data_IF_815308548310
#
_entry.id   IF_815308548310
#
_cell.length_a   1.000
_cell.length_b   1.000
_cell.length_c   1.000
_cell.angle_alpha   90.00
_cell.angle_beta   90.00
_cell.angle_gamma   90.00
#
_symmetry.space_group_name_H-M   'P 1'
#
loop_
_entity.id
_entity.type
_entity.pdbx_description
1 polymer ?
#
# COMPACT_ATOMS: atom_id res chain seq x y z
N UNK A 1 12.91 11.56 -17.30
CA UNK A 1 12.76 10.55 -15.80
C UNK A 1 12.94 11.28 -15.07
N UNK A 2 12.07 11.13 -13.72
CA UNK A 2 12.53 11.58 -12.04
C UNK A 2 13.63 10.84 -11.76
N UNK A 3 14.66 11.00 -10.95
CA UNK A 3 15.56 10.42 -10.73
C UNK A 3 15.43 9.51 -9.83
N UNK A 4 14.25 9.28 -8.99
CA UNK A 4 13.70 8.24 -8.33
C UNK A 4 13.59 6.75 -9.48
N UNK A 5 13.01 7.37 -10.45
CA UNK A 5 12.81 6.35 -11.32
C UNK A 5 13.95 5.36 -12.03
N UNK A 6 15.01 6.68 -12.13
CA UNK A 6 16.19 6.17 -13.01
C UNK A 6 17.08 5.19 -11.83
N UNK A 7 16.77 5.41 -11.04
CA UNK A 7 17.60 4.63 -9.36
C UNK A 7 17.14 3.20 -9.07
N UNK A 8 15.63 3.45 -9.17
CA UNK A 8 14.86 2.28 -9.43
C UNK A 8 14.89 1.12 -10.19
N UNK A 9 15.36 1.68 -11.77
CA UNK A 9 15.14 1.21 -12.64
C UNK A 9 16.75 0.39 -13.14
N UNK A 10 17.67 1.07 -12.41
CA UNK A 10 19.27 0.77 -12.14
C UNK A 10 19.45 -0.58 -11.45
N UNK A 11 18.94 -0.32 -10.49
CA UNK A 11 18.82 -1.55 -9.39
C UNK A 11 17.94 -2.62 -9.94
N UNK A 12 16.73 -2.82 -10.22
CA UNK A 12 16.38 -3.62 -11.75
C UNK A 12 17.07 -4.49 -12.65
N UNK A 13 18.22 -3.69 -12.90
CA UNK A 13 18.91 -4.05 -13.95
C UNK A 13 20.07 -4.89 -13.80
N UNK A 14 20.35 -4.80 -12.68
CA UNK A 14 21.37 -5.15 -11.61
C UNK A 14 20.67 -6.53 -11.10
N UNK A 15 19.88 -6.63 -10.74
CA UNK A 15 18.65 -8.17 -10.52
C UNK A 15 19.25 -8.88 -11.61
N UNK A 16 18.60 -8.44 -12.76
CA UNK A 16 18.50 -9.00 -14.06
C UNK A 16 20.05 -9.69 -14.19
N UNK A 17 20.82 -9.24 -14.39
CA UNK A 17 22.64 -9.48 -14.16
C UNK A 17 22.70 -10.43 -13.04
N UNK A 18 22.31 -10.53 -12.00
CA UNK A 18 22.60 -10.97 -11.26
C UNK A 18 21.93 -12.32 -11.44
N UNK A 19 20.36 -12.69 -11.74
CA UNK A 19 19.49 -13.63 -11.93
C UNK A 19 18.91 -13.34 -12.92
N UNK A 20 19.37 -13.86 -14.50
CA UNK A 20 18.51 -13.93 -15.57
C UNK A 20 17.27 -14.61 -15.94
N UNK A 21 16.85 -15.62 -14.51
CA UNK A 21 15.81 -16.16 -14.94
C UNK A 21 14.46 -15.20 -14.00
N UNK A 22 14.36 -13.72 -13.95
CA UNK A 22 14.00 -13.23 -13.46
C UNK A 22 12.80 -12.50 -14.28
N UNK A 23 13.57 -12.36 -15.94
CA UNK A 23 13.01 -12.44 -16.95
C UNK A 23 12.27 -13.27 -17.61
N UNK A 24 12.20 -14.36 -16.92
CA UNK A 24 11.20 -15.61 -17.26
C UNK A 24 9.54 -15.31 -16.55
N UNK A 25 9.96 -14.71 -15.52
CA UNK A 25 8.65 -13.75 -14.69
C UNK A 25 7.69 -13.55 -15.67
N UNK A 26 6.15 -14.56 -15.71
CA UNK A 26 4.84 -13.69 -16.71
C UNK A 26 4.78 -12.67 -16.35
N UNK A 27 4.98 -12.05 -14.92
CA UNK A 27 4.25 -10.22 -15.08
C UNK A 27 5.20 -9.72 -15.87
N UNK A 28 6.82 -9.76 -15.68
CA UNK A 28 7.78 -9.26 -16.96
C UNK A 28 7.41 -9.50 -18.40
N UNK A 29 6.53 -10.37 -18.77
CA UNK A 29 6.66 -10.82 -20.04
C UNK A 29 6.51 -9.53 -21.29
N UNK A 30 6.35 -8.59 -20.79
CA UNK A 30 6.01 -7.20 -21.75
C UNK A 30 7.62 -6.89 -21.88
N UNK A 31 8.80 -6.52 -21.11
CA UNK A 31 9.79 -6.19 -20.86
C UNK A 31 10.79 -7.22 -21.80
N UNK A 32 10.25 -8.43 -21.56
CA UNK A 32 10.91 -10.10 -22.07
C UNK A 32 10.63 -9.72 -23.51
N UNK A 33 9.65 -9.32 -24.51
CA UNK A 33 9.00 -9.30 -25.19
C UNK A 33 10.00 -7.91 -26.14
N UNK A 34 10.16 -6.77 -25.44
CA UNK A 34 10.65 -6.10 -25.82
C UNK A 34 12.23 -5.50 -26.05
N UNK A 35 12.78 -6.70 -25.30
CA UNK A 35 14.21 -6.93 -25.36
C UNK A 35 14.32 -7.96 -26.11
N UNK A 36 13.47 -8.83 -26.71
CA UNK A 36 13.85 -9.76 -27.85
C UNK A 36 13.27 -8.72 -29.21
N UNK A 37 12.95 -7.95 -29.15
CA UNK A 37 12.48 -7.21 -30.40
C UNK A 37 13.81 -6.35 -30.41
N UNK A 38 15.04 -6.23 -29.44
CA UNK A 38 16.17 -5.44 -29.73
C UNK A 38 17.03 -6.61 -30.33
N UNK A 39 16.78 -7.53 -30.29
CA UNK A 39 17.55 -9.10 -30.73
C UNK A 39 18.05 -9.60 -29.28
N UNK A 40 17.88 -9.54 -27.84
CA UNK A 40 18.59 -9.84 -26.94
C UNK A 40 18.27 -11.33 -27.05
N UNK A 41 19.08 -12.56 -26.72
CA UNK A 41 18.89 -13.65 -26.83
C UNK A 41 18.63 -14.14 -24.93
N UNK A 42 17.18 -14.97 -24.52
CA UNK A 42 17.26 -14.80 -22.74
C UNK A 42 17.54 -16.14 -22.40
N UNK A 43 17.92 -17.12 -21.81
CA UNK A 43 18.40 -17.87 -21.59
C UNK A 43 16.70 -18.71 -20.94
N UNK A 44 16.72 -20.21 -21.95
CA UNK A 44 15.78 -21.01 -22.41
C UNK A 44 15.55 -21.49 -20.43
N UNK A 45 14.33 -21.61 -19.64
CA UNK A 45 14.13 -22.37 -18.52
C UNK A 45 14.43 -23.82 -18.52
N UNK A 46 15.58 -23.56 -17.56
CA UNK A 46 15.64 -24.95 -16.79
C UNK A 46 14.84 -26.03 -16.86
N UNK A 47 14.51 -27.27 -17.78
CA UNK A 47 13.69 -28.21 -18.04
C UNK A 47 13.57 -29.03 -16.58
N UNK A 48 12.25 -28.98 -16.16
CA UNK A 48 11.71 -30.09 -15.36
C UNK A 48 11.05 -30.96 -16.18
N UNK A 49 11.64 -32.59 -15.53
CA UNK A 49 11.13 -33.20 -16.13
C UNK A 49 9.37 -33.96 -15.64
N UNK A 50 8.69 -34.28 -16.68
CA UNK A 50 7.20 -34.84 -16.38
C UNK A 50 7.30 -36.14 -15.93
N UNK A 51 6.89 -35.76 -14.73
CA UNK A 51 6.30 -37.30 -13.85
C UNK A 51 5.39 -37.18 -13.21
N UNK A 52 4.42 -36.85 -13.48
CA UNK A 52 2.38 -37.01 -12.74
C UNK A 52 1.97 -38.42 -11.63
N UNK A 53 2.15 -38.49 -10.48
CA UNK A 53 1.45 -39.74 -10.14
C UNK A 53 0.92 -39.15 -8.65
N UNK A 54 -0.38 -39.18 -8.39
CA UNK A 54 -1.33 -38.81 -7.08
C UNK A 54 -0.81 -39.11 -5.95
N UNK A 55 0.05 -38.69 -5.09
CA UNK A 55 -0.54 -39.22 -3.95
C UNK A 55 -0.59 -37.57 -2.67
N UNK A 56 -2.05 -37.87 -2.25
CA UNK A 56 -2.38 -37.77 -1.18
C UNK A 56 -1.79 -36.68 0.12
N UNK A 57 -2.73 -35.97 0.75
CA UNK A 57 -2.43 -35.77 2.36
C UNK A 57 -1.01 -35.74 3.11
N UNK A 58 -0.56 -34.45 3.06
CA UNK A 58 0.54 -34.48 4.33
C UNK A 58 0.17 -32.76 4.91
N UNK A 59 -0.27 -32.88 5.93
CA UNK A 59 -0.25 -31.74 7.35
C UNK A 59 1.14 -32.08 7.69
N UNK A 60 2.07 -31.25 8.55
CA UNK A 60 3.55 -31.24 9.11
C UNK A 60 5.01 -31.72 7.97
N UNK A 61 5.60 -30.00 8.57
CA UNK A 61 6.60 -30.02 8.73
C UNK A 61 7.49 -28.85 7.86
N UNK A 62 7.41 -27.56 7.93
CA UNK A 62 8.25 -26.34 8.07
C UNK A 62 9.10 -26.70 9.22
N UNK A 63 10.55 -27.72 9.28
CA UNK A 63 11.63 -27.55 10.03
C UNK A 63 12.22 -28.67 9.37
N UNK A 64 12.69 -27.97 8.55
CA UNK A 64 14.14 -28.02 8.40
C UNK A 64 15.00 -26.86 7.63
N UNK A 65 16.23 -25.87 8.57
CA UNK A 65 17.58 -25.47 8.58
C UNK A 65 17.89 -25.38 6.74
N UNK A 66 18.11 -23.94 7.11
CA UNK A 66 19.52 -23.92 6.55
C UNK A 66 20.25 -23.03 7.22
N UNK A 67 22.01 -23.15 7.55
CA UNK A 67 22.38 -22.81 8.65
C UNK A 67 22.82 -21.49 8.76
N UNK A 68 22.73 -21.02 7.49
CA UNK A 68 23.31 -19.65 6.74
C UNK A 68 22.95 -18.38 7.04
N UNK A 69 21.82 -18.27 7.02
CA UNK A 69 21.44 -16.81 6.72
C UNK A 69 21.03 -15.80 7.97
N UNK A 70 21.30 -15.25 8.26
CA UNK A 70 21.58 -13.98 9.27
C UNK A 70 19.84 -14.03 9.89
N UNK A 71 19.59 -13.19 10.90
CA UNK A 71 18.18 -13.77 11.89
C UNK A 71 17.59 -12.24 11.02
N UNK A 72 18.01 -11.08 10.52
CA UNK A 72 17.68 -10.49 9.67
C UNK A 72 16.92 -10.88 7.81
N UNK A 73 17.96 -11.70 7.08
CA UNK A 73 16.97 -12.02 6.11
C UNK A 73 15.81 -12.84 5.96
N UNK A 74 15.45 -13.41 6.93
CA UNK A 74 14.30 -14.48 7.06
C UNK A 74 12.78 -13.13 7.39
N UNK A 75 13.39 -12.08 7.85
CA UNK A 75 11.75 -11.09 7.81
C UNK A 75 11.97 -10.43 6.21
N UNK A 76 12.63 -10.80 5.19
CA UNK A 76 12.65 -10.35 4.17
C UNK A 76 12.18 -10.93 2.50
N UNK A 77 11.06 -12.45 3.10
CA UNK A 77 10.46 -12.88 2.24
C UNK A 77 9.47 -12.33 2.24
N UNK A 78 9.22 -11.77 1.13
CA UNK A 78 7.79 -11.09 0.42
C UNK A 78 6.79 -12.25 0.02
N UNK A 79 5.51 -11.83 0.62
CA UNK A 79 4.64 -12.89 0.74
C UNK A 79 3.88 -12.93 -1.02
N UNK A 80 4.63 -14.24 -1.77
CA UNK A 80 4.29 -14.54 -2.99
C UNK A 80 2.55 -14.99 -3.08
N UNK A 81 2.14 -14.46 -3.73
CA UNK A 81 0.46 -15.01 -3.43
C UNK A 81 0.70 -16.32 -4.92
N UNK A 82 -0.04 -17.14 -4.09
CA UNK A 82 -0.51 -18.27 -5.08
C UNK A 82 -1.45 -17.99 -5.87
N UNK A 83 -1.39 -18.37 -7.36
CA UNK A 83 -2.43 -18.27 -8.57
C UNK A 83 -3.96 -19.26 -7.57
N UNK A 84 -5.09 -18.57 -8.11
CA UNK A 84 -6.00 -19.37 -7.68
C UNK A 84 -6.69 -20.04 -9.02
N UNK A 85 -7.10 -21.21 -8.76
CA UNK A 85 -7.70 -22.09 -9.73
C UNK A 85 -9.13 -21.50 -9.94
N UNK A 86 -9.73 -20.51 -10.96
CA UNK A 86 -10.71 -20.63 -11.07
C UNK A 86 -11.73 -20.99 -12.37
N UNK A 87 -13.02 -21.45 -12.17
CA UNK A 87 -13.57 -21.59 -13.75
C UNK A 87 -13.62 -20.91 -14.23
N UNK A 88 -12.93 -20.74 -15.17
CA UNK A 88 -13.42 -19.87 -16.66
C UNK A 88 -14.13 -19.53 -17.86
N UNK A 89 -14.79 -20.60 -18.27
CA UNK A 89 -15.55 -21.20 -18.67
C UNK A 89 -16.92 -20.78 -19.11
N UNK A 90 -17.16 -19.43 -18.47
CA UNK A 90 -18.71 -18.79 -18.85
C UNK A 90 -18.13 -17.61 -18.85
N UNK A 91 -16.97 -16.88 -18.83
CA UNK A 91 -15.72 -15.55 -19.22
C UNK A 91 -15.75 -15.12 -20.84
N UNK A 92 -16.27 -13.97 -20.96
CA UNK A 92 -16.44 -13.07 -22.29
C UNK A 92 -15.36 -12.12 -22.16
N UNK A 93 -15.04 -12.15 -23.13
CA UNK A 93 -13.73 -10.92 -23.54
C UNK A 93 -14.58 -9.18 -23.09
N UNK A 94 -13.84 -8.41 -22.76
CA UNK A 94 -14.54 -6.94 -22.54
C UNK A 94 -14.64 -6.38 -23.79
N UNK A 95 -15.69 -6.04 -23.81
CA UNK A 95 -16.25 -5.38 -25.36
C UNK A 95 -15.55 -3.54 -25.12
N UNK A 96 -14.85 -3.75 -26.09
CA UNK A 96 -13.85 -2.52 -26.36
C UNK A 96 -14.53 -1.31 -27.05
N UNK A 97 -15.80 -1.37 -27.98
CA UNK A 97 -16.44 -0.06 -28.57
C UNK A 97 -16.74 0.51 -27.65
N UNK A 98 -16.53 2.11 -28.01
CA UNK A 98 -16.82 3.22 -28.09
C UNK A 98 -18.15 3.51 -26.50
N UNK A 99 -18.33 4.11 -25.68
CA UNK A 99 -19.59 3.92 -24.96
C UNK A 99 -20.70 4.43 -24.96
N UNK A 100 -21.75 3.79 -25.20
CA UNK A 100 -22.99 3.70 -25.79
C UNK A 100 -23.53 5.02 -25.10
N UNK A 101 -24.39 6.06 -26.23
CA UNK A 101 -25.44 7.04 -25.69
C UNK A 101 -26.20 6.88 -24.49
N UNK A 102 -25.91 7.74 -23.27
CA UNK A 102 -26.45 8.26 -21.97
C UNK A 102 -27.73 8.66 -21.95
N UNK A 103 -28.06 9.94 -22.73
CA UNK A 103 -28.61 11.23 -22.43
C UNK A 103 -28.03 12.57 -21.65
N UNK A 104 -28.50 13.01 -21.70
CA UNK A 104 -28.47 14.13 -20.40
C UNK A 104 -28.95 14.74 -19.44
N UNK A 105 -29.01 14.08 -18.17
CA UNK A 105 -29.60 13.91 -17.02
C UNK A 105 -29.70 15.16 -16.40
N UNK A 106 -29.31 16.46 -17.20
CA UNK A 106 -29.38 18.02 -17.24
C UNK A 106 -30.75 18.09 -18.03
N UNK A 107 -31.37 17.32 -18.72
CA UNK A 107 -33.03 17.55 -19.28
C UNK A 107 -34.25 17.23 -18.55
N UNK A 108 -34.93 18.66 -18.46
CA UNK A 108 -35.97 18.84 -18.30
C UNK A 108 -37.24 17.65 -19.12
N UNK A 109 -37.56 16.38 -18.52
CA UNK A 109 -38.67 16.09 -19.51
C UNK A 109 -39.89 16.28 -19.47
N UNK A 110 -40.72 16.73 -20.54
CA UNK A 110 -41.95 17.11 -20.24
C UNK A 110 -42.52 15.77 -20.84
N UNK A 111 -43.97 16.10 -20.29
CA UNK A 111 -44.98 15.01 -20.55
C UNK A 111 -44.82 14.40 -22.36
N UNK A 112 -44.68 15.32 -23.64
CA UNK A 112 -44.40 14.91 -24.74
C UNK A 112 -43.45 13.97 -24.80
N UNK A 113 -42.19 14.77 -24.04
CA UNK A 113 -40.84 13.46 -24.42
C UNK A 113 -41.02 12.14 -23.40
N UNK A 114 -41.97 12.43 -22.71
CA UNK A 114 -42.03 11.64 -21.82
C UNK A 114 -43.29 10.35 -22.18
N UNK A 115 -43.98 10.46 -22.64
CA UNK A 115 -44.92 9.76 -23.77
C UNK A 115 -44.35 9.06 -24.91
N UNK A 116 -43.46 10.07 -25.80
CA UNK A 116 -42.45 9.74 -26.79
C UNK A 116 -41.56 8.49 -26.75
N UNK A 117 -40.99 9.18 -24.70
CA UNK A 117 -39.99 8.13 -24.27
C UNK A 117 -40.64 6.25 -23.95
N UNK A 118 -41.87 6.65 -23.49
CA UNK A 118 -42.63 5.22 -23.64
C UNK A 118 -43.14 4.44 -24.57
N UNK A 119 -43.08 4.59 -25.61
CA UNK A 119 -43.70 4.51 -26.94
C UNK A 119 -42.70 4.03 -27.20
N UNK A 120 -41.75 4.27 -27.32
CA UNK A 120 -39.93 4.18 -28.18
C UNK A 120 -40.24 2.62 -26.76
N UNK A 121 -40.03 2.57 -25.84
CA UNK A 121 -39.73 1.49 -24.62
C UNK A 121 -40.82 0.43 -25.21
N UNK A 122 -41.60 0.59 -25.91
CA UNK A 122 -42.95 -0.11 -26.10
C UNK A 122 -42.68 -1.04 -27.49
N UNK A 123 -42.21 -0.24 -28.76
CA UNK A 123 -40.83 -0.70 -29.62
C UNK A 123 -40.02 -1.17 -29.32
N UNK A 124 -39.15 -1.26 -28.63
CA UNK A 124 -38.40 -2.18 -27.77
C UNK A 124 -38.29 -3.11 -27.39
N UNK A 125 -39.95 -3.26 -26.89
CA UNK A 125 -40.22 -4.64 -26.01
C UNK A 125 -40.60 -5.22 -27.08
N UNK A 126 -41.47 -4.99 -28.03
CA UNK A 126 -41.85 -5.39 -29.27
C UNK A 126 -40.59 -6.48 -29.96
N UNK A 127 -39.42 -5.74 -30.38
CA UNK A 127 -38.61 -5.88 -31.02
C UNK A 127 -37.48 -6.81 -30.27
N UNK A 128 -37.33 -7.09 -28.45
CA UNK A 128 -37.03 -7.92 -27.54
C UNK A 128 -37.86 -8.83 -28.29
N UNK A 129 -39.13 -9.22 -28.15
CA UNK A 129 -39.81 -10.35 -28.00
C UNK A 129 -39.90 -11.26 -29.83
N UNK A 130 -39.48 -10.23 -30.69
CA UNK A 130 -38.98 -10.92 -32.33
C UNK A 130 -37.50 -10.84 -32.08
N UNK A 131 -36.73 -10.91 -30.89
CA UNK A 131 -35.51 -11.59 -30.93
C UNK A 131 -34.58 -10.58 -31.80
N UNK A 132 -34.79 -9.26 -32.49
CA UNK A 132 -34.13 -7.95 -32.96
C UNK A 132 -33.62 -7.28 -31.78
N UNK A 133 -32.58 -7.73 -31.20
CA UNK A 133 -32.50 -7.45 -30.23
C UNK A 133 -31.12 -5.69 -30.24
N UNK A 134 -30.56 -5.42 -31.54
CA UNK A 134 -29.89 -4.14 -32.04
C UNK A 134 -31.30 -3.01 -32.36
N UNK A 135 -32.13 -3.67 -33.12
CA UNK A 135 -33.44 -2.97 -32.95
C UNK A 135 -34.05 -2.30 -31.26
N UNK A 136 -33.77 -3.16 -30.78
CA UNK A 136 -34.27 -3.08 -29.30
C UNK A 136 -33.65 -1.88 -28.54
N UNK A 137 -32.08 -2.15 -28.89
CA UNK A 137 -31.02 -1.17 -28.18
C UNK A 137 -31.23 0.26 -29.11
N UNK A 138 -31.35 0.22 -30.04
CA UNK A 138 -31.85 1.41 -30.88
C UNK A 138 -33.04 2.60 -30.58
N UNK A 139 -33.84 1.83 -29.87
CA UNK A 139 -35.33 2.11 -29.83
C UNK A 139 -35.13 2.74 -28.10
N UNK A 140 -34.45 2.10 -27.32
CA UNK A 140 -34.47 2.17 -26.18
C UNK A 140 -33.03 3.52 -25.99
N UNK A 141 -32.30 3.46 -26.92
CA UNK A 141 -31.46 4.51 -27.04
C UNK A 141 -32.10 6.29 -27.08
N UNK A 142 -32.69 6.43 -28.05
CA UNK A 142 -33.89 7.14 -28.24
C UNK A 142 -34.78 7.38 -27.47
N UNK A 143 -35.28 6.56 -26.40
CA UNK A 143 -36.18 6.59 -25.21
C UNK A 143 -35.20 7.13 -24.03
N UNK A 144 -34.03 7.02 -23.75
CA UNK A 144 -33.14 6.97 -22.96
C UNK A 144 -32.81 9.00 -23.41
N UNK A 145 -32.63 9.28 -24.76
CA UNK A 145 -32.46 10.69 -24.94
C UNK A 145 -33.66 11.49 -24.95
N UNK A 146 -34.57 10.63 -24.84
CA UNK A 146 -35.77 11.79 -24.38
C UNK A 146 -36.10 11.73 -22.94
N UNK A 147 -35.97 10.49 -22.03
CA UNK A 147 -35.99 10.58 -20.53
C UNK A 147 -34.84 9.68 -19.62
N UNK A 148 -33.81 10.35 -19.69
CA UNK A 148 -32.28 10.40 -19.33
C UNK A 148 -32.65 10.31 -17.60
N UNK A 149 -33.73 10.04 -17.18
CA UNK A 149 -34.36 10.06 -15.62
C UNK A 149 -35.09 8.69 -15.59
N UNK A 150 -34.95 7.79 -16.74
CA UNK A 150 -35.71 6.64 -16.28
C UNK A 150 -35.13 5.23 -15.98
N UNK A 151 -34.73 5.10 -14.43
CA UNK A 151 -33.88 3.28 -14.61
C UNK A 151 -34.50 2.43 -15.27
N UNK A 152 -35.66 2.01 -15.41
CA UNK A 152 -36.16 1.18 -15.81
C UNK A 152 -35.88 1.11 -17.71
N UNK A 153 -35.51 2.06 -18.25
CA UNK A 153 -34.65 2.22 -20.00
C UNK A 153 -33.35 1.83 -19.80
N UNK A 154 -32.45 2.08 -18.91
CA UNK A 154 -31.17 1.58 -18.36
C UNK A 154 -31.05 0.15 -18.36
N UNK A 155 -31.67 -0.31 -16.85
CA UNK A 155 -31.66 -1.88 -16.85
C UNK A 155 -32.77 -2.48 -17.81
N UNK A 156 -33.04 -1.98 -18.63
CA UNK A 156 -33.82 -3.00 -19.88
C UNK A 156 -32.41 -2.98 -20.94
N UNK A 157 -32.29 -2.08 -21.21
CA UNK A 157 -30.91 -2.06 -22.68
C UNK A 157 -29.91 -2.92 -21.78
N UNK A 158 -29.58 -2.97 -20.36
CA UNK A 158 -28.35 -3.44 -19.74
C UNK A 158 -28.52 -4.71 -20.24
N UNK A 159 -29.87 -5.38 -20.00
CA UNK A 159 -30.70 -6.96 -20.00
C UNK A 159 -30.42 -7.71 -21.57
N UNK A 160 -30.55 -6.15 -22.63
CA UNK A 160 -30.52 -6.34 -23.95
C UNK A 160 -28.28 -6.79 -24.12
N UNK A 161 -27.71 -5.68 -23.92
CA UNK A 161 -26.53 -6.03 -23.77
C UNK A 161 -25.79 -7.11 -23.33
N UNK A 162 -26.06 -7.96 -22.35
CA UNK A 162 -26.08 -8.73 -21.48
C UNK A 162 -26.29 -10.16 -22.59
N UNK A 163 -27.60 -9.95 -23.21
CA UNK A 163 -27.77 -11.18 -24.04
C UNK A 163 -26.90 -11.14 -25.60
N UNK A 164 -26.76 -9.82 -25.78
CA UNK A 164 -25.30 -9.30 -26.95
C UNK A 164 -23.72 -10.01 -26.53
N UNK A 165 -23.77 -10.31 -25.36
CA UNK A 165 -22.29 -10.39 -24.59
C UNK A 165 -21.35 -9.44 -24.58
N UNK A 166 -22.43 -8.40 -24.57
CA UNK A 166 -21.57 -7.07 -24.29
C UNK A 166 -21.36 -6.34 -23.24
N UNK A 167 -20.52 -6.89 -22.42
CA UNK A 167 -20.78 -6.42 -20.12
C UNK A 167 -20.47 -5.16 -20.16
N UNK A 168 -19.15 -4.31 -20.70
CA UNK A 168 -18.99 -3.42 -20.25
C UNK A 168 -20.08 -2.72 -20.65
N UNK A 169 -20.58 -2.54 -21.84
CA UNK A 169 -21.85 -1.77 -22.07
C UNK A 169 -23.04 -1.82 -21.14
N UNK A 170 -23.71 -3.21 -20.73
CA UNK A 170 -24.56 -3.25 -19.48
C UNK A 170 -24.10 -2.89 -18.12
N UNK A 171 -22.75 -3.31 -17.69
CA UNK A 171 -22.69 -2.51 -16.56
C UNK A 171 -22.73 -1.21 -16.56
N UNK A 172 -22.62 -0.23 -17.55
CA UNK A 172 -22.72 1.10 -17.71
C UNK A 172 -24.09 1.65 -17.10
N UNK A 173 -24.90 1.02 -18.12
CA UNK A 173 -26.50 1.20 -18.21
C UNK A 173 -26.76 0.73 -16.91
N UNK A 174 -26.68 -0.53 -16.09
CA UNK A 174 -26.96 -1.05 -14.55
C UNK A 174 -26.45 0.36 -13.65
N UNK A 175 -25.36 0.45 -13.60
CA UNK A 175 -24.78 1.50 -12.47
C UNK A 175 -25.64 2.71 -12.87
N UNK A 176 -25.80 3.49 -14.27
CA UNK A 176 -26.85 4.68 -14.21
C UNK A 176 -28.10 4.36 -13.82
N UNK A 177 -28.63 2.80 -13.76
CA UNK A 177 -29.96 2.35 -13.56
C UNK A 177 -30.23 2.83 -11.69
N UNK A 178 -29.00 1.84 -11.08
CA UNK A 178 -28.92 2.03 -9.34
C UNK A 178 -28.44 3.81 -9.11
N UNK A 179 -27.67 4.48 -10.19
CA UNK A 179 -27.69 5.44 -9.78
C UNK A 179 -29.15 6.69 -9.66
N UNK A 180 -29.97 5.89 -10.72
CA UNK A 180 -31.25 7.03 -10.57
C UNK A 180 -32.63 6.31 -9.35
N UNK A 181 -32.15 4.88 -9.45
CA UNK A 181 -33.12 4.05 -8.61
C UNK A 181 -32.03 2.62 -7.63
N UNK A 182 -31.17 3.02 -6.37
CA UNK A 182 -30.53 2.15 -5.66
C UNK A 182 -31.83 0.95 -5.26
N UNK A 183 -33.14 0.62 -5.63
CA UNK A 183 -33.17 -0.62 -4.71
C UNK A 183 -34.16 -1.46 -6.07
N UNK A 184 -33.51 -1.06 -7.27
CA UNK A 184 -33.80 -1.68 -8.46
C UNK A 184 -32.99 -2.87 -8.73
N UNK A 185 -33.70 -3.90 -8.39
CA UNK A 185 -33.68 -5.59 -8.71
C UNK A 185 -32.94 -5.68 -9.48
N UNK A 186 -33.73 -5.19 -10.87
CA UNK A 186 -33.17 -5.67 -12.01
C UNK A 186 -32.21 -5.13 -12.44
N UNK A 187 -31.88 -3.73 -12.22
CA UNK A 187 -30.33 -3.33 -12.02
C UNK A 187 -29.37 -3.85 -11.28
N UNK A 188 -29.58 -4.21 -10.21
CA UNK A 188 -28.27 -5.35 -9.71
C UNK A 188 -27.99 -6.47 -10.56
N UNK A 189 -29.15 -7.18 -10.94
CA UNK A 189 -29.25 -8.49 -11.58
C UNK A 189 -28.17 -8.29 -12.83
N UNK A 190 -28.64 -7.24 -13.45
CA UNK A 190 -27.59 -7.33 -15.20
C UNK A 190 -26.82 -6.53 -14.71
N UNK A 191 -26.24 -5.74 -13.49
CA UNK A 191 -24.95 -5.76 -12.91
C UNK A 191 -24.03 -7.07 -12.91
N UNK A 192 -24.94 -7.54 -11.97
CA UNK A 192 -24.17 -9.08 -11.21
C UNK A 192 -23.46 -9.95 -12.55
N UNK A 193 -24.77 -10.06 -13.28
CA UNK A 193 -24.51 -10.99 -14.73
C UNK A 193 -23.16 -10.60 -15.12
N UNK A 194 -23.59 -9.04 -15.97
CA UNK A 194 -22.30 -8.23 -16.38
C UNK A 194 -20.61 -8.73 -15.89
N UNK A 195 -21.14 -8.51 -14.38
CA UNK A 195 -19.77 -8.58 -14.24
C UNK A 195 -19.13 -10.25 -13.97
N UNK A 196 -20.10 -11.03 -13.85
CA UNK A 196 -19.56 -12.54 -13.84
C UNK A 196 -19.19 -13.01 -15.12
N UNK A 197 -19.83 -12.21 -16.48
CA UNK A 197 -19.01 -12.45 -17.66
C UNK A 197 -17.68 -12.12 -17.72
N UNK A 198 -17.56 -11.04 -17.15
CA UNK A 198 -15.77 -10.32 -16.70
C UNK A 198 -15.02 -11.22 -16.00
N UNK A 199 -15.51 -12.05 -15.22
CA UNK A 199 -14.67 -12.99 -14.31
C UNK A 199 -14.62 -12.61 -13.06
N UNK A 200 -15.31 -11.38 -12.78
CA UNK A 200 -15.23 -10.41 -11.47
C UNK A 200 -16.43 -11.14 -10.26
N UNK A 201 -15.88 -12.50 -9.90
CA UNK A 201 -17.11 -13.31 -9.21
C UNK A 201 -17.60 -12.79 -7.68
N UNK A 202 -16.46 -11.61 -7.49
CA UNK A 202 -16.79 -12.01 -6.33
C UNK A 202 -18.31 -10.77 -6.21
N UNK A 203 -17.68 -9.36 -6.54
CA UNK A 203 -18.86 -8.42 -7.12
C UNK A 203 -19.92 -9.33 -8.04
N UNK A 204 -19.38 -10.12 -8.73
CA UNK A 204 -21.03 -10.27 -9.21
C UNK A 204 -21.52 -11.11 -8.22
N UNK A 205 -21.31 -12.09 -6.93
CA UNK A 205 -22.05 -12.83 -5.93
C UNK A 205 -22.80 -11.77 -4.87
N UNK A 206 -22.00 -10.62 -4.98
CA UNK A 206 -22.48 -9.63 -4.27
C UNK A 206 -23.96 -8.63 -4.42
N UNK A 207 -23.95 -8.34 -5.98
CA UNK A 207 -24.75 -7.86 -6.88
C UNK A 207 -25.97 -8.96 -6.85
N UNK A 208 -25.98 -9.93 -7.31
CA UNK A 208 -27.21 -10.95 -6.83
C UNK A 208 -27.12 -11.66 -5.92
N UNK A 209 -26.51 -11.27 -4.96
CA UNK A 209 -27.57 -11.64 -3.83
C UNK A 209 -28.30 -10.29 -2.89
N UNK A 210 -27.86 -9.14 -3.36
CA UNK A 210 -28.94 -8.06 -3.21
C UNK A 210 -29.74 -8.00 -4.24
N UNK A 211 -29.77 -8.57 -5.23
CA UNK A 211 -30.49 -8.37 -6.20
C UNK A 211 -31.90 -9.65 -5.48
N UNK A 212 -30.95 -10.75 -5.39
CA UNK A 212 -32.37 -12.22 -4.94
C UNK A 212 -33.29 -11.47 -3.42
N UNK A 213 -32.26 -10.53 -2.71
CA UNK A 213 -32.98 -9.99 -1.55
C UNK A 213 -33.96 -9.03 -1.59
N UNK A 214 -34.05 -8.13 -3.08
CA UNK A 214 -34.90 -7.13 -3.30
C UNK A 214 -35.97 -8.02 -3.96
N UNK A 215 -35.81 -8.90 -4.65
CA UNK A 215 -36.96 -9.84 -5.98
C UNK A 215 -36.34 -10.64 -6.15
N UNK A 216 -37.07 -11.88 -5.65
CA UNK A 216 -36.27 -13.03 -6.16
C UNK A 216 -36.88 -13.61 -7.38
N UNK A 217 -35.73 -14.01 -8.02
CA UNK A 217 -35.83 -14.30 -9.54
C UNK A 217 -35.00 -15.85 -9.94
N UNK A 218 -35.54 -16.69 -10.49
CA UNK A 218 -34.99 -18.30 -10.90
C UNK A 218 -33.98 -18.12 -11.64
N UNK A 219 -33.43 -17.23 -12.16
CA UNK A 219 -32.48 -16.97 -13.73
C UNK A 219 -31.37 -16.47 -12.41
N UNK A 220 -31.63 -15.33 -11.25
CA UNK A 220 -30.87 -15.17 -10.19
C UNK A 220 -30.14 -16.23 -9.03
N UNK A 221 -31.13 -17.28 -9.00
CA UNK A 221 -30.59 -18.29 -8.18
C UNK A 221 -29.72 -19.43 -9.12
N UNK A 222 -30.01 -19.33 -10.35
CA UNK A 222 -29.20 -19.69 -11.68
C UNK A 222 -27.46 -19.39 -11.25
N UNK A 223 -27.98 -17.94 -11.53
CA UNK A 223 -26.37 -17.19 -11.52
C UNK A 223 -25.69 -17.58 -10.43
N UNK A 224 -26.07 -17.13 -9.34
CA UNK A 224 -25.76 -17.47 -8.10
C UNK A 224 -24.88 -19.02 -8.02
N UNK A 225 -25.66 -20.04 -8.11
CA UNK A 225 -24.75 -21.56 -8.00
C UNK A 225 -23.41 -21.57 -9.05
N UNK A 226 -23.59 -20.68 -10.07
CA UNK A 226 -22.18 -20.55 -10.82
C UNK A 226 -21.20 -19.72 -10.54
N UNK A 227 -21.85 -18.65 -9.92
CA UNK A 227 -20.73 -17.15 -9.43
C UNK A 227 -20.17 -17.61 -8.02
N UNK A 228 -21.10 -18.32 -6.83
CA UNK A 228 -20.82 -18.51 -5.34
C UNK A 228 -19.41 -19.56 -5.25
N UNK A 229 -18.82 -20.54 -6.32
CA UNK A 229 -17.78 -21.42 -6.07
C UNK A 229 -17.05 -20.70 -6.62
N UNK A 230 -16.43 -19.77 -7.04
CA UNK A 230 -15.13 -18.87 -7.56
C UNK A 230 -15.02 -17.76 -6.44
N UNK A 231 -15.89 -17.51 -6.10
CA UNK A 231 -16.53 -15.53 -5.36
C UNK A 231 -15.48 -16.28 -3.66
N UNK A 232 -15.94 -17.62 -3.27
CA UNK A 232 -15.38 -18.39 -2.32
C UNK A 232 -14.35 -18.32 -2.16
N UNK A 233 -13.41 -19.34 -3.51
CA UNK A 233 -12.07 -19.59 -3.70
C UNK A 233 -11.53 -17.65 -3.38
N UNK A 234 -11.89 -17.14 -4.45
CA UNK A 234 -10.92 -16.06 -4.05
C UNK A 234 -11.26 -15.05 -2.69
N UNK A 235 -12.39 -15.18 -1.82
CA UNK A 235 -12.46 -14.70 -0.41
C UNK A 235 -11.90 -15.95 0.13
N UNK A 236 -11.58 -17.12 0.41
CA UNK A 236 -10.53 -17.57 0.88
C UNK A 236 -9.70 -17.37 0.87
N UNK A 237 -8.68 -17.30 -0.56
CA UNK A 237 -7.46 -16.78 -0.54
C UNK A 237 -7.04 -15.44 -0.03
N UNK A 238 -7.90 -14.55 -0.53
CA UNK A 238 -7.99 -13.07 0.12
C UNK A 238 -7.50 -13.15 1.51
N UNK A 239 -8.51 -13.98 2.75
CA UNK A 239 -8.43 -13.79 3.92
C UNK A 239 -6.83 -14.81 3.98
N UNK A 240 -6.83 -15.92 3.85
CA UNK A 240 -5.37 -16.46 3.24
C UNK A 240 -4.45 -15.21 3.78
N UNK A 241 -3.96 -14.60 2.76
CA UNK A 241 -2.85 -13.46 2.44
C UNK A 241 -3.20 -12.83 3.54
N UNK A 242 -4.30 -12.21 3.54
CA UNK A 242 -4.43 -10.94 4.77
C UNK A 242 -3.97 -11.38 6.33
N UNK A 243 -4.52 -12.40 6.66
CA UNK A 243 -3.81 -13.10 8.11
C UNK A 243 -1.99 -13.38 7.82
N UNK A 244 -1.73 -13.60 6.95
CA UNK A 244 -0.07 -14.01 6.40
C UNK A 244 0.64 -12.43 6.66
N UNK A 245 0.06 -11.15 5.93
CA UNK A 245 0.53 -10.26 6.04
C UNK A 245 0.22 -9.08 7.52
N UNK A 246 -0.78 -9.37 7.84
CA UNK A 246 -0.83 -9.05 9.57
C UNK A 246 0.52 -9.92 10.45
N UNK A 247 0.02 -10.93 10.61
CA UNK A 247 1.00 -11.69 11.19
C UNK A 247 2.82 -11.50 10.64
N UNK A 248 3.19 -11.52 9.76
CA UNK A 248 4.56 -10.97 9.22
C UNK A 248 4.63 -9.14 9.70
N UNK A 249 3.64 -8.50 9.71
CA UNK A 249 4.11 -6.95 9.97
C UNK A 249 4.07 -6.95 11.93
N UNK A 250 3.44 -8.05 12.23
CA UNK A 250 3.28 -8.21 13.99
C UNK A 250 5.02 -8.64 14.23
N UNK A 251 5.33 -9.97 13.88
CA UNK A 251 6.65 -10.04 13.97
C UNK A 251 7.87 -9.28 13.45
N UNK A 252 7.69 -8.17 12.50
CA UNK A 252 8.56 -7.60 11.82
C UNK A 252 8.24 -6.04 13.16
N UNK A 253 7.34 -5.72 13.59
CA UNK A 253 6.96 -5.03 14.93
C UNK A 253 7.63 -5.06 16.14
N UNK A 254 7.70 -6.97 16.31
CA UNK A 254 8.01 -7.32 17.51
C UNK A 254 9.47 -7.30 17.83
N UNK A 255 10.30 -7.93 16.59
CA UNK A 255 11.35 -7.88 15.92
C UNK A 255 12.41 -6.76 16.41
N UNK A 256 11.51 -5.53 15.83
CA UNK A 256 12.15 -4.20 16.02
C UNK A 256 11.66 -3.82 17.24
N UNK A 257 10.94 -4.48 18.12
CA UNK A 257 10.80 -4.18 20.07
C UNK A 257 11.83 -4.32 20.04
N UNK A 258 12.15 -5.98 20.39
CA UNK A 258 13.29 -7.09 20.76
C UNK A 258 14.50 -6.35 20.65
N UNK A 259 15.02 -6.03 19.12
CA UNK A 259 16.44 -5.64 18.74
C UNK A 259 16.54 -3.92 19.59
N UNK A 260 15.45 -3.04 19.81
CA UNK A 260 15.12 -2.10 20.44
C UNK A 260 16.02 -1.97 22.22
N UNK A 261 14.88 -2.77 22.69
CA UNK A 261 15.31 -3.42 23.70
C UNK A 261 16.51 -4.33 24.52
N UNK A 262 16.78 -5.35 23.21
CA UNK A 262 17.99 -5.71 23.31
C UNK A 262 19.80 -4.44 23.44
N UNK A 263 19.30 -3.61 22.37
CA UNK A 263 20.70 -2.17 22.25
C UNK A 263 20.23 -1.12 23.23
N UNK A 264 19.17 -1.41 23.97
CA UNK A 264 19.23 -0.51 25.40
C UNK A 264 19.33 -1.00 26.74
N UNK A 265 19.61 -2.48 26.49
CA UNK A 265 20.40 -3.17 27.55
C UNK A 265 22.03 -3.68 27.28
N UNK A 266 22.02 -3.48 26.05
CA UNK A 266 23.74 -3.65 26.03
C UNK A 266 24.82 -2.84 26.77
N UNK A 267 25.50 -3.57 27.53
CA UNK A 267 26.20 -3.03 28.90
C UNK A 267 27.70 -2.42 28.64
N UNK A 268 27.84 -1.63 27.44
CA UNK A 268 28.28 -0.55 26.76
C UNK A 268 27.55 0.49 26.54
N UNK A 269 26.37 0.34 25.93
CA UNK A 269 25.53 1.83 26.34
C UNK A 269 25.26 1.94 27.52
N UNK A 270 24.60 0.92 28.60
CA UNK A 270 24.46 1.40 29.93
C UNK A 270 25.35 1.91 30.43
N UNK A 271 26.70 1.71 30.52
CA UNK A 271 27.98 2.43 30.96
C UNK A 271 27.79 3.89 30.56
N UNK A 272 27.61 4.19 28.86
CA UNK A 272 27.91 4.97 28.73
C UNK A 272 26.89 6.28 28.34
N UNK A 273 25.71 5.79 28.84
CA UNK A 273 25.23 6.92 29.28
C UNK A 273 24.54 6.67 31.01
N UNK A 274 23.91 7.94 31.51
CA UNK A 274 23.96 8.18 32.76
C UNK A 274 22.56 9.27 32.31
N UNK A 275 21.37 8.68 32.98
CA UNK A 275 20.19 9.36 33.13
C UNK A 275 19.92 10.17 34.26
N UNK A 276 19.38 11.62 33.54
CA UNK A 276 19.18 12.12 35.13
C UNK A 276 20.59 13.35 34.55
N UNK A 277 21.66 12.55 34.47
CA UNK A 277 23.38 13.34 34.71
C UNK A 277 23.69 13.92 33.52
N UNK A 278 24.71 14.85 34.23
CA UNK A 278 25.78 15.54 32.81
C UNK A 278 26.82 14.45 33.07
N UNK A 279 27.33 14.03 31.68
CA UNK A 279 28.21 13.25 31.40
C UNK A 279 29.52 14.20 30.67
N UNK A 280 30.49 14.18 31.86
CA UNK A 280 32.08 15.08 31.00
C UNK A 280 32.35 14.32 30.68
N UNK A 281 33.31 14.76 29.53
CA UNK A 281 33.91 14.48 28.20
C UNK A 281 35.65 14.73 28.26
N UNK A 282 36.28 13.99 28.20
CA UNK A 282 37.94 14.61 28.26
C UNK A 282 38.58 13.96 27.05
N UNK A 283 37.65 13.28 26.14
CA UNK A 283 39.35 12.94 24.88
C UNK A 283 37.92 12.56 23.76
N UNK A 284 38.50 12.36 22.70
CA UNK A 284 37.18 12.57 21.57
C UNK A 284 37.04 10.89 21.01
N UNK A 285 37.73 10.04 22.02
CA UNK A 285 37.02 8.78 21.94
C UNK A 285 36.18 8.28 22.69
N UNK A 286 36.40 9.15 24.11
CA UNK A 286 35.02 8.95 24.97
C UNK A 286 33.47 9.64 24.46
N UNK A 287 33.78 10.81 24.12
CA UNK A 287 32.63 11.31 22.72
C UNK A 287 32.30 10.72 22.10
N UNK A 288 33.23 10.32 20.95
CA UNK A 288 32.30 9.41 19.70
C UNK A 288 31.85 7.84 20.45
N UNK A 289 32.31 7.38 21.54
CA UNK A 289 31.81 6.03 22.28
C UNK A 289 30.35 6.78 22.91
N UNK A 290 29.93 8.17 23.45
CA UNK A 290 28.89 8.23 24.09
C UNK A 290 27.88 9.05 23.27
N UNK A 291 28.33 9.50 22.07
CA UNK A 291 27.70 9.46 20.52
C UNK A 291 26.96 8.32 20.16
N UNK A 292 28.16 7.28 19.88
CA UNK A 292 27.47 6.20 19.44
C UNK A 292 26.77 5.67 20.09
N UNK A 293 26.53 5.49 21.59
CA UNK A 293 25.46 4.93 22.36
C UNK A 293 24.17 5.61 22.48
N UNK A 294 24.46 7.00 22.28
CA UNK A 294 22.74 7.71 22.27
C UNK A 294 22.28 7.82 20.73
N UNK A 295 23.22 6.98 19.86
CA UNK A 295 22.61 7.35 18.29
C UNK A 295 21.98 5.98 18.01
N UNK A 296 22.68 4.49 18.94
CA UNK A 296 21.87 2.92 19.02
C UNK A 296 20.76 3.02 19.57
N UNK A 297 20.51 3.63 20.79
CA UNK A 297 19.36 4.00 21.58
C UNK A 297 18.51 5.14 20.98
N UNK A 298 18.68 5.73 19.89
CA UNK A 298 18.11 7.10 19.25
C UNK A 298 17.36 8.15 19.98
N UNK A 299 18.22 8.31 21.01
CA UNK A 299 18.35 9.12 22.39
C UNK A 299 18.60 10.67 21.74
N UNK A 300 18.44 11.39 21.80
CA UNK A 300 19.04 12.69 21.88
C UNK A 300 20.29 13.06 22.76
N UNK A 301 21.05 13.38 22.09
CA UNK A 301 22.91 14.11 22.83
C UNK A 301 22.57 15.35 23.14
N UNK A 302 23.52 16.00 23.65
CA UNK A 302 23.28 17.43 23.44
C UNK A 302 24.77 18.01 24.43
N UNK A 303 25.57 18.55 23.09
CA UNK A 303 26.84 18.61 23.73
C UNK A 303 27.39 20.57 24.06
N UNK A 304 27.94 20.33 25.36
CA UNK A 304 27.84 21.30 25.87
C UNK A 304 29.19 21.86 26.00
N UNK A 305 29.75 22.60 25.02
CA UNK A 305 31.00 23.59 24.93
C UNK A 305 31.47 24.45 26.09
N UNK A 306 32.28 24.22 27.19
CA UNK A 306 32.40 25.50 28.34
C UNK A 306 33.92 26.01 28.89
N UNK A 307 34.15 26.62 29.56
CA UNK A 307 35.57 26.98 29.69
C UNK A 307 35.52 27.35 31.33
N UNK A 308 36.48 26.91 32.35
CA UNK A 308 36.23 27.44 33.73
C UNK A 308 35.91 28.86 33.82
N UNK A 309 37.40 29.52 33.08
CA UNK A 309 36.95 31.05 32.81
C UNK A 309 36.15 31.89 32.47
N UNK A 310 35.09 31.38 31.81
CA UNK A 310 33.98 31.91 31.13
C UNK A 310 32.80 32.31 32.02
N UNK A 311 32.66 33.53 32.54
CA UNK A 311 31.89 33.89 33.07
C UNK A 311 29.76 33.44 32.62
N UNK A 312 29.75 33.92 31.41
CA UNK A 312 28.63 33.02 31.50
C UNK A 312 28.09 31.55 30.99
N UNK A 313 29.17 30.81 31.16
CA UNK A 313 29.28 29.65 31.32
C UNK A 313 29.14 28.96 32.85
N UNK A 314 29.58 30.18 33.61
CA UNK A 314 29.26 29.54 35.16
C UNK A 314 27.64 29.55 35.00
N UNK A 315 27.28 30.56 34.58
CA UNK A 315 25.67 31.41 34.76
C UNK A 315 24.96 29.75 34.15
N UNK A 316 25.21 29.44 33.01
CA UNK A 316 24.35 28.67 32.54
C UNK A 316 24.62 27.05 32.92
N UNK A 317 25.62 26.78 33.36
CA UNK A 317 25.98 25.60 34.12
C UNK A 317 24.86 25.18 35.06
N UNK A 318 24.84 25.00 36.16
CA UNK A 318 23.92 24.81 36.99
C UNK A 318 22.52 24.49 36.16
N UNK A 319 21.78 25.28 35.34
CA UNK A 319 20.66 25.04 34.30
C UNK A 319 20.40 23.90 33.87
N UNK A 320 21.78 23.78 32.99
CA UNK A 320 22.41 22.65 32.42
C UNK A 320 21.84 21.36 33.05
N UNK A 321 22.91 21.13 34.27
CA UNK A 321 22.65 20.41 35.37
C UNK A 321 21.38 20.19 35.61
N UNK A 322 20.06 20.97 36.18
CA UNK A 322 18.88 21.03 35.89
C UNK A 322 17.93 20.33 35.33
N UNK A 323 18.30 20.85 33.56
CA UNK A 323 17.73 20.26 32.88
C UNK A 323 18.47 18.41 32.39
N UNK A 324 19.29 18.44 32.48
CA UNK A 324 19.47 16.91 32.82
C UNK A 324 18.53 16.02 33.60
N UNK A 325 18.43 16.73 35.13
CA UNK A 325 17.38 15.81 35.82
C UNK A 325 16.30 15.64 35.05
N UNK A 326 15.79 16.66 34.26
CA UNK A 326 14.21 16.92 33.79
C UNK A 326 13.69 15.87 32.55
N UNK A 327 15.30 15.73 31.75
CA UNK A 327 15.30 15.31 30.44
C UNK A 327 15.71 14.33 30.46
N UNK A 328 15.54 12.66 31.49
CA UNK A 328 16.82 11.77 32.04
C UNK A 328 16.91 11.24 30.77
N UNK A 329 16.00 10.83 29.99
CA UNK A 329 16.54 10.03 28.43
C UNK A 329 16.94 10.84 27.82
N UNK A 330 17.28 12.48 27.50
CA UNK A 330 18.49 13.06 26.80
C UNK A 330 19.87 13.20 27.23
N UNK A 331 20.62 12.82 26.46
CA UNK A 331 22.19 12.41 26.94
C UNK A 331 22.73 13.92 27.37
N UNK A 332 23.27 14.20 28.27
CA UNK A 332 24.10 15.55 28.77
C UNK A 332 25.03 15.29 28.27
N UNK A 333 25.73 15.87 27.53
CA UNK A 333 27.61 16.13 27.28
C UNK A 333 28.30 17.41 27.91
N UNK A 334 28.92 17.37 28.52
CA UNK A 334 29.90 18.56 28.88
C UNK A 334 31.51 18.45 28.33
N UNK A 335 31.84 19.17 27.73
CA UNK A 335 33.50 19.51 27.37
C UNK A 335 34.24 20.68 27.70
N UNK A 336 34.78 20.92 28.58
CA UNK A 336 35.59 21.82 28.72
C UNK A 336 36.99 21.93 27.78
N UNK A 337 36.47 23.07 27.07
CA UNK A 337 37.63 23.47 25.65
C UNK A 337 39.26 23.45 26.30
N UNK A 338 39.38 23.25 27.53
CA UNK A 338 40.79 23.16 28.21
C UNK A 338 41.52 22.27 27.90
N UNK A 339 40.37 21.38 28.46
CA UNK A 339 40.73 19.93 29.07
C UNK A 339 40.86 18.78 28.07
N UNK A 340 39.49 19.03 26.74
CA UNK A 340 39.22 18.40 25.81
C UNK A 340 39.56 19.28 24.42
N UNK A 341 40.99 19.60 24.60
CA UNK A 341 41.31 20.26 23.41
C UNK A 341 41.10 20.01 22.46
N UNK A 342 41.40 18.27 22.12
CA UNK A 342 41.19 17.86 20.54
C UNK A 342 39.75 17.78 20.13
N UNK A 343 38.91 17.51 21.36
CA UNK A 343 37.74 17.49 21.17
C UNK A 343 37.12 18.71 20.26
N UNK A 344 37.44 20.23 21.38
CA UNK A 344 37.21 21.30 20.84
C UNK A 344 37.73 21.75 19.41
N UNK A 345 38.72 21.67 18.99
CA UNK A 345 39.66 21.68 17.50
C UNK A 345 38.70 20.52 16.36
N UNK A 346 38.60 19.51 16.90
CA UNK A 346 37.35 18.45 15.27
C UNK A 346 35.82 19.46 15.66
N UNK A 347 35.45 19.84 16.91
CA UNK A 347 34.02 20.44 16.74
C UNK A 347 34.27 22.02 16.15
N UNK A 348 35.36 22.73 16.12
CA UNK A 348 35.65 23.94 15.32
C UNK A 348 35.28 25.12 16.54
N UNK A 349 35.11 24.52 17.92
CA UNK A 349 34.62 25.36 18.65
C UNK A 349 35.30 27.24 18.67
N UNK A 350 34.80 28.17 18.83
CA UNK A 350 35.16 29.57 18.28
C UNK A 350 34.53 30.14 19.43
N UNK A 351 33.84 29.80 19.82
CA UNK A 351 33.30 30.23 21.11
C UNK A 351 31.96 30.08 22.57
N UNK A 352 32.43 29.81 23.52
CA UNK A 352 31.73 29.25 24.25
C UNK A 352 30.79 30.05 25.57
N UNK A 353 29.61 29.74 25.90
CA UNK A 353 29.41 28.20 25.84
C UNK A 353 28.59 28.52 24.65
N UNK A 354 28.91 27.19 23.75
CA UNK A 354 27.95 26.71 22.89
C UNK A 354 27.83 24.92 23.00
N UNK A 355 26.43 24.96 22.27
CA UNK A 355 25.41 23.46 22.45
C UNK A 355 25.25 23.19 21.03
N UNK A 356 25.61 21.88 21.07
CA UNK A 356 24.78 21.15 20.00
C UNK A 356 24.45 19.75 20.32
N UNK A 357 23.13 20.02 19.20
CA UNK A 357 22.31 18.67 19.45
C UNK A 357 22.08 17.84 18.54
N UNK A 358 22.72 16.71 18.59
CA UNK A 358 22.64 15.50 18.10
C UNK A 358 21.55 14.41 17.77
N UNK A 359 20.98 13.97 17.29
CA UNK A 359 20.26 12.77 16.92
C UNK A 359 20.40 11.84 16.19
N UNK A 360 20.18 10.75 15.91
CA UNK A 360 20.84 9.79 14.90
C UNK A 360 22.04 9.95 14.38
N UNK A 361 22.92 9.95 14.75
CA UNK A 361 24.38 10.29 14.56
C UNK A 361 24.54 11.87 13.55
N UNK A 362 23.85 12.66 13.59
CA UNK A 362 23.34 14.29 13.14
C UNK A 362 23.39 15.06 13.94
N UNK A 363 24.17 16.15 13.53
CA UNK A 363 23.70 17.23 14.38
C UNK A 363 22.31 17.77 13.38
N UNK A 364 21.19 18.05 14.60
CA UNK A 364 20.01 18.58 14.38
C UNK A 364 19.86 20.00 14.50
N UNK A 365 20.49 20.59 15.45
CA UNK A 365 20.45 21.99 16.13
C UNK A 365 21.38 22.41 16.40
N UNK A 366 21.88 23.87 17.07
CA UNK A 366 22.73 24.43 17.42
C UNK A 366 22.35 25.19 18.45
N UNK A 367 22.82 25.78 19.60
CA UNK A 367 22.95 27.07 20.18
C UNK A 367 24.27 27.52 20.54
N UNK A 368 24.15 28.71 20.59
CA UNK A 368 25.73 29.63 20.83
C UNK A 368 25.20 30.86 22.14
N UNK A 369 26.23 31.13 22.87
CA UNK A 369 26.06 32.08 24.15
C UNK A 369 24.63 31.22 25.24
N UNK A 370 24.97 31.83 26.27
CA UNK A 370 24.42 31.74 27.28
C UNK A 370 22.89 32.09 27.58
N UNK A 371 22.13 31.67 26.61
CA UNK A 371 20.72 31.69 25.75
C UNK A 371 20.08 30.45 26.55
N UNK A 372 19.04 30.99 27.74
CA UNK A 372 18.47 29.86 28.68
C UNK A 372 17.17 29.56 27.75
N UNK A 373 16.48 30.44 27.48
CA UNK A 373 15.20 30.64 26.65
C UNK A 373 15.06 29.10 25.49
N UNK A 374 15.92 29.62 24.77
CA UNK A 374 16.55 28.53 23.21
C UNK A 374 16.89 27.34 23.38
N UNK A 375 17.79 27.28 24.45
CA UNK A 375 18.10 26.29 25.10
C UNK A 375 17.18 24.90 25.47
N UNK A 376 16.22 25.66 26.30
CA UNK A 376 14.94 24.70 26.91
C UNK A 376 14.08 24.35 25.97
N UNK A 377 13.84 25.32 25.04
CA UNK A 377 12.88 25.08 24.08
C UNK A 377 13.08 24.53 22.97
N UNK A 378 14.41 24.37 22.10
CA UNK A 378 15.04 23.27 21.27
C UNK A 378 15.38 21.72 22.51
N UNK A 379 15.75 21.78 23.25
CA UNK A 379 15.38 20.63 24.23
C UNK A 379 13.81 19.84 23.89
N UNK A 380 13.00 20.63 24.54
CA UNK A 380 11.94 20.44 24.14
C UNK A 380 11.30 19.96 23.25
N UNK A 381 11.87 20.38 22.16
CA UNK A 381 11.28 19.93 20.17
C UNK A 381 11.54 18.95 20.45
N UNK A 382 13.20 18.70 20.56
CA UNK A 382 13.79 17.45 20.19
C UNK A 382 13.85 16.64 20.81
N UNK A 383 13.52 16.40 22.57
CA UNK A 383 13.60 15.05 23.40
C UNK A 383 12.28 14.56 23.02
N UNK A 384 11.35 15.07 22.41
CA UNK A 384 10.39 13.70 21.54
C UNK A 384 10.96 12.96 20.70
#
# INVERSE_FOLDING_TARGET
>A
MEAAKISELKSFVEQCKSNPSILLNPSLGFFKNYLESLGAQIPPAPKSDKGGENILDSEENLDAKNPNLSSDDKLGEDIIESDIDLDETDIVEPDDDPPQKMGDPSIEVTEENWDAAQTLKSKAMDAICEGKLNEAVDHLTEAILLNPSSAILYATRASIFVKLKRPNAASRDADDALQINPDSAKGFKMRGMARAMLGQWDKAASDLHVASKLDYDEEISSMLKKVEPNAHKIEEHRRKYERLRKERDQRKSEHGRQRRQAEAQDPEVASALKDGHVIGIHSASELDTTLNAASRTSRLAILYFTASWCGPCRFISPLYTTLAGKYPKVVFLKVDIDDARDVAARWNISSVPTFFFMKNGKEVDKVVGADKSSLERKIAQYAN
#
